data_IF_328839358303
#
_entry.id   IF_328839358303
#
_cell.length_a   1.000
_cell.length_b   1.000
_cell.length_c   1.000
_cell.angle_alpha   90.00
_cell.angle_beta   90.00
_cell.angle_gamma   90.00
#
_symmetry.space_group_name_H-M   'P 1'
#
loop_
_entity.id
_entity.type
_entity.pdbx_description
1 polymer ?
#
# COMPACT_ATOMS: atom_id res chain seq x y z
N UNK A 1 20.38 -2.25 13.67
CA UNK A 1 19.03 -1.11 13.51
C UNK A 1 19.29 -2.12 11.77
N UNK A 2 17.81 -2.60 11.46
CA UNK A 2 17.49 -2.87 10.08
C UNK A 2 16.64 -1.66 9.42
N UNK A 3 17.57 -1.16 8.21
CA UNK A 3 17.15 -0.66 7.89
C UNK A 3 16.14 -0.59 6.43
N UNK A 4 15.09 0.17 6.72
CA UNK A 4 13.59 0.32 6.23
C UNK A 4 13.91 0.70 4.92
N UNK A 5 13.99 -0.79 3.29
CA UNK A 5 14.07 0.09 2.38
C UNK A 5 12.70 0.68 1.88
N UNK A 6 12.67 1.40 1.39
CA UNK A 6 11.50 2.08 0.88
C UNK A 6 11.58 2.03 -0.30
N UNK A 7 10.26 1.61 -1.29
CA UNK A 7 10.61 1.57 -2.86
C UNK A 7 10.07 2.59 -2.79
N UNK A 8 10.20 3.21 -4.24
CA UNK A 8 9.44 4.19 -4.97
C UNK A 8 8.85 3.75 -6.42
N UNK A 9 7.21 4.12 -6.37
CA UNK A 9 6.67 3.66 -7.82
C UNK A 9 5.97 4.53 -7.95
N UNK A 10 5.84 4.88 -9.04
CA UNK A 10 5.40 5.30 -10.22
C UNK A 10 3.71 5.04 -10.40
N UNK A 11 3.04 5.57 -10.11
CA UNK A 11 1.52 5.13 -10.11
C UNK A 11 1.04 5.76 -11.15
N UNK A 12 0.29 5.03 -12.14
CA UNK A 12 -0.57 5.86 -13.26
C UNK A 12 -2.00 5.90 -13.04
N UNK A 13 -2.84 7.24 -12.88
CA UNK A 13 -4.03 7.40 -12.30
C UNK A 13 -4.30 8.48 -13.31
N UNK A 14 -6.02 8.39 -13.78
CA UNK A 14 -6.33 10.33 -13.56
C UNK A 14 -6.28 10.92 -12.43
N UNK A 15 -5.87 12.15 -13.36
CA UNK A 15 -5.50 13.48 -13.45
C UNK A 15 -6.81 14.11 -12.07
N UNK A 16 -8.19 13.70 -12.92
CA UNK A 16 -9.07 14.24 -12.14
C UNK A 16 -9.19 13.57 -10.72
N UNK A 17 -9.03 11.96 -10.71
CA UNK A 17 -8.81 11.15 -9.32
C UNK A 17 -7.84 11.78 -8.10
N UNK A 18 -6.54 12.02 -8.95
CA UNK A 18 -5.59 12.53 -8.66
C UNK A 18 -5.69 13.58 -7.57
N UNK A 19 -6.42 14.30 -8.49
CA UNK A 19 -6.50 16.18 -7.59
C UNK A 19 -7.27 16.03 -6.39
N UNK A 20 -8.70 15.00 -6.48
CA UNK A 20 -9.56 14.98 -5.60
C UNK A 20 -8.91 13.92 -4.42
N UNK A 21 -7.70 13.28 -4.71
CA UNK A 21 -7.09 12.61 -3.60
C UNK A 21 -6.13 13.80 -3.17
N UNK A 22 -5.64 14.37 -3.97
CA UNK A 22 -4.47 15.61 -3.08
C UNK A 22 -5.63 16.54 -2.31
N UNK A 23 -6.90 16.46 -2.53
CA UNK A 23 -7.97 17.89 -2.16
C UNK A 23 -7.74 17.03 -0.66
N UNK A 24 -8.30 15.92 -0.37
CA UNK A 24 -8.60 14.89 0.76
C UNK A 24 -7.49 15.16 1.67
N UNK A 25 -6.03 14.78 0.60
CA UNK A 25 -5.05 14.42 2.11
C UNK A 25 -4.67 16.08 2.39
N UNK A 26 -4.95 17.16 1.85
CA UNK A 26 -4.67 18.12 2.36
C UNK A 26 -5.68 18.56 3.42
N UNK A 27 -6.70 18.29 3.27
CA UNK A 27 -8.05 18.47 4.53
C UNK A 27 -7.32 17.48 5.72
N UNK A 28 -6.82 16.35 5.29
CA UNK A 28 -6.39 15.65 6.67
C UNK A 28 -4.40 16.27 7.00
N UNK A 29 -4.19 17.16 6.38
CA UNK A 29 -2.72 17.45 7.20
C UNK A 29 -1.83 16.85 6.47
N UNK A 30 -1.29 16.05 5.42
CA UNK A 30 -1.08 14.72 5.21
C UNK A 30 -0.58 15.09 3.84
N UNK A 31 0.65 14.89 3.13
CA UNK A 31 1.27 14.54 1.61
C UNK A 31 0.64 13.50 1.39
N UNK A 32 0.74 13.92 -0.05
CA UNK A 32 -0.12 12.40 -0.81
C UNK A 32 0.68 11.15 -0.79
N UNK A 33 1.57 11.26 -0.65
CA UNK A 33 2.48 10.06 -0.71
C UNK A 33 1.91 9.15 1.10
N UNK A 34 1.85 9.88 2.16
CA UNK A 34 1.82 9.46 3.36
C UNK A 34 -0.14 9.08 3.53
N UNK A 35 -1.07 9.80 2.68
CA UNK A 35 -2.00 9.49 2.99
C UNK A 35 -2.14 8.10 2.31
N UNK A 36 -1.49 7.88 1.08
CA UNK A 36 -1.41 6.85 0.13
C UNK A 36 -1.46 5.26 0.94
N UNK A 37 0.23 5.77 1.51
CA UNK A 37 0.42 5.00 2.84
C UNK A 37 -0.52 4.27 3.75
N UNK A 38 -1.24 5.13 4.18
CA UNK A 38 -2.11 5.35 5.09
C UNK A 38 -3.61 4.16 4.65
N UNK A 39 -3.92 4.72 3.41
CA UNK A 39 -4.88 3.64 2.37
C UNK A 39 -4.23 2.25 2.54
N UNK A 40 -3.14 2.01 2.13
CA UNK A 40 -2.37 0.88 2.04
C UNK A 40 -2.24 -0.16 3.22
N UNK A 41 -1.71 0.84 3.81
CA UNK A 41 -1.99 0.06 5.53
C UNK A 41 -3.38 -0.71 6.09
N UNK A 42 -4.34 0.61 6.03
CA UNK A 42 -5.72 0.16 6.01
C UNK A 42 -6.11 -1.33 5.04
N UNK A 43 -6.33 -1.11 3.69
CA UNK A 43 -6.61 -2.01 3.08
C UNK A 43 -5.87 -3.31 3.24
N UNK A 44 -4.57 -3.72 3.31
CA UNK A 44 -4.09 -4.85 4.17
C UNK A 44 -4.60 -5.39 5.28
N UNK A 45 -5.05 -4.36 6.37
CA UNK A 45 -5.28 -4.48 7.78
C UNK A 45 -6.78 -5.11 7.67
N UNK A 46 -7.65 -4.57 6.52
CA UNK A 46 -9.22 -4.97 6.12
C UNK A 46 -9.04 -6.15 5.68
N UNK A 47 -8.16 -6.36 4.97
CA UNK A 47 -8.14 -8.03 4.14
C UNK A 47 -7.78 -8.89 5.19
N UNK A 48 -6.33 -8.68 5.72
CA UNK A 48 -6.25 -9.73 7.23
C UNK A 48 -7.15 -9.76 8.33
N UNK A 49 -8.11 -8.79 8.33
CA UNK A 49 -9.34 -9.32 9.36
C UNK A 49 -10.00 -10.04 8.89
N UNK A 50 -10.47 -9.92 7.09
CA UNK A 50 -11.33 -10.76 6.61
C UNK A 50 -10.55 -12.53 5.82
N UNK A 51 -9.79 -12.25 5.72
CA UNK A 51 -9.21 -13.69 4.85
C UNK A 51 -8.14 -14.19 5.90
N UNK A 52 -7.55 -14.01 6.69
CA UNK A 52 -6.55 -14.14 7.72
C UNK A 52 -5.41 -13.51 7.44
N UNK A 53 -4.26 -13.73 8.23
CA UNK A 53 -2.99 -13.09 8.09
C UNK A 53 -2.23 -13.35 7.23
N UNK A 54 -1.51 -12.83 6.37
CA UNK A 54 -0.95 -12.98 5.15
C UNK A 54 0.46 -13.21 5.70
N UNK A 55 0.80 -14.40 5.81
CA UNK A 55 2.05 -15.22 6.33
C UNK A 55 3.41 -14.51 5.45
N UNK A 56 4.38 -14.82 5.86
CA UNK A 56 5.39 -14.79 5.08
C UNK A 56 5.41 -15.75 4.12
N UNK A 57 4.73 -17.21 4.16
CA UNK A 57 4.77 -18.50 3.52
C UNK A 57 4.29 -18.31 1.93
N UNK A 58 2.84 -17.11 2.65
CA UNK A 58 1.77 -16.78 1.39
C UNK A 58 2.90 -15.67 0.40
N UNK A 59 3.32 -14.93 0.84
CA UNK A 59 4.46 -14.10 0.42
C UNK A 59 5.15 -14.79 -0.48
N UNK A 60 5.87 -15.70 0.38
CA UNK A 60 6.87 -16.35 -0.72
C UNK A 60 6.81 -17.05 -1.70
N UNK A 61 5.59 -18.11 -1.68
CA UNK A 61 4.63 -18.59 -2.81
C UNK A 61 4.16 -17.27 -3.92
N UNK A 62 3.91 -16.51 -3.47
CA UNK A 62 3.44 -15.18 -4.52
C UNK A 62 4.65 -14.79 -5.45
N UNK A 63 5.40 -14.48 -4.77
CA UNK A 63 6.87 -13.82 -5.41
C UNK A 63 7.63 -14.58 -6.36
N UNK A 64 7.70 -16.70 -5.77
CA UNK A 64 8.30 -17.35 -6.12
C UNK A 64 7.34 -18.51 -6.75
N UNK A 65 6.89 -18.58 -7.96
CA UNK A 65 5.43 -19.28 -8.26
C UNK A 65 6.27 -21.03 -8.87
N UNK A 66 7.93 -20.68 -8.65
CA UNK A 66 8.45 -21.93 -9.43
C UNK A 66 9.49 -22.75 -8.57
N UNK A 67 8.40 -22.52 -6.76
CA UNK A 67 9.60 -23.93 -5.85
C UNK A 67 8.31 -24.53 -5.01
N UNK A 68 7.63 -25.13 -6.17
CA UNK A 68 7.41 -26.41 -5.44
C UNK A 68 7.28 -27.57 -6.34
#
# INVERSE_FOLDING_TARGET
MAAKTRLSYTLRIDQDLFDKFRYIADANGRSANRELEQLIRKLVSDYEAQNGVITSEDLTRFFNPQQN
#
